data_IF_980307797115
#
_entry.id   IF_980307797115
#
_cell.length_a   1.000
_cell.length_b   1.000
_cell.length_c   1.000
_cell.angle_alpha   90.00
_cell.angle_beta   90.00
_cell.angle_gamma   90.00
#
_symmetry.space_group_name_H-M   'P 1'
#
loop_
_entity.id
_entity.type
_entity.pdbx_description
1 polymer ?
#
# COMPACT_ATOMS: atom_id res chain seq x y z
N UNK A 1 12.25 1.90 -17.73
CA UNK A 1 12.51 1.94 -16.37
C UNK A 1 13.43 3.12 -16.27
N UNK A 2 12.54 4.20 -15.44
CA UNK A 2 13.02 5.36 -15.24
C UNK A 2 12.96 5.65 -13.54
N UNK A 3 14.44 5.48 -13.20
CA UNK A 3 14.83 5.77 -11.82
C UNK A 3 14.05 7.27 -11.30
N UNK A 4 14.06 7.59 -10.27
CA UNK A 4 13.04 9.10 -10.40
C UNK A 4 14.34 9.43 -10.23
N UNK A 5 14.55 10.74 -10.61
CA UNK A 5 15.86 11.79 -10.88
C UNK A 5 16.01 12.54 -9.56
N UNK A 6 17.30 12.71 -9.12
CA UNK A 6 17.85 12.76 -7.98
C UNK A 6 17.00 13.85 -7.37
N UNK A 7 16.51 14.77 -8.38
CA UNK A 7 15.70 16.60 -8.08
C UNK A 7 14.59 15.93 -7.94
N UNK A 8 13.49 14.59 -8.05
CA UNK A 8 12.66 14.45 -7.33
C UNK A 8 12.22 13.89 -6.12
N UNK A 9 13.79 13.15 -5.93
CA UNK A 9 13.47 12.67 -4.28
C UNK A 9 14.45 13.78 -3.25
N UNK A 10 14.55 15.09 -4.32
CA UNK A 10 14.95 16.14 -2.72
C UNK A 10 13.79 17.06 -3.06
N UNK A 11 12.86 16.89 -4.09
CA UNK A 11 11.43 17.54 -4.29
C UNK A 11 10.68 17.31 -2.62
N UNK A 12 10.68 15.81 -2.78
CA UNK A 12 9.33 15.35 -2.19
C UNK A 12 10.45 15.01 -0.46
N UNK A 13 11.63 14.87 -0.13
CA UNK A 13 11.79 14.83 0.58
C UNK A 13 11.91 16.92 1.40
N UNK A 14 12.42 17.66 0.87
CA UNK A 14 12.13 19.15 1.42
C UNK A 14 10.32 19.43 1.93
N UNK A 15 9.51 18.68 0.81
CA UNK A 15 7.82 18.89 1.12
C UNK A 15 7.41 18.02 2.37
N UNK A 16 8.18 16.93 2.65
CA UNK A 16 8.43 16.20 3.77
C UNK A 16 8.71 17.45 5.00
N UNK A 17 9.80 17.62 5.23
CA UNK A 17 10.26 18.24 5.88
C UNK A 17 9.15 19.56 6.52
N UNK A 18 8.56 20.23 5.67
CA UNK A 18 7.50 21.37 5.54
C UNK A 18 6.33 20.49 6.11
N UNK A 19 5.97 20.02 5.79
CA UNK A 19 4.93 19.18 6.37
C UNK A 19 5.02 18.42 7.77
N UNK A 20 6.48 18.18 8.64
CA UNK A 20 6.59 18.32 9.54
C UNK A 20 6.78 19.26 10.58
N UNK A 21 7.55 20.24 9.76
CA UNK A 21 7.41 21.47 10.48
C UNK A 21 5.94 22.16 10.98
N UNK A 22 4.98 22.20 9.84
CA UNK A 22 3.72 22.47 10.36
C UNK A 22 2.63 21.67 11.13
N UNK A 23 3.32 20.47 11.09
CA UNK A 23 2.82 19.70 12.38
C UNK A 23 3.11 20.06 13.06
N UNK A 24 4.71 20.37 13.57
CA UNK A 24 5.24 20.84 15.13
C UNK A 24 4.52 21.89 15.83
N UNK A 25 4.57 23.04 14.35
CA UNK A 25 3.65 24.22 14.90
C UNK A 25 2.33 24.18 15.49
N UNK A 26 1.73 22.93 14.88
CA UNK A 26 0.59 23.08 15.49
C UNK A 26 0.66 21.75 16.88
N UNK A 27 1.37 22.02 17.51
CA UNK A 27 1.57 21.30 18.90
C UNK A 27 1.37 19.24 18.55
N UNK A 28 0.92 19.08 17.77
CA UNK A 28 0.10 17.43 17.23
C UNK A 28 1.27 17.38 17.16
N UNK A 29 1.49 15.65 17.46
CA UNK A 29 2.25 14.46 17.34
C UNK A 29 2.18 13.92 16.08
N UNK A 30 2.92 13.12 15.55
CA UNK A 30 2.38 12.37 14.36
C UNK A 30 1.37 11.11 14.71
N UNK A 31 1.39 10.86 15.77
CA UNK A 31 0.36 9.69 16.12
C UNK A 31 -0.60 10.70 16.15
N UNK A 32 -0.84 11.65 16.78
CA UNK A 32 -2.44 12.14 17.15
C UNK A 32 -3.01 12.73 15.41
N UNK A 33 -1.97 13.49 15.12
CA UNK A 33 -2.66 13.89 13.72
C UNK A 33 -2.56 12.43 12.64
N UNK A 34 -2.57 10.84 12.86
CA UNK A 34 -2.88 9.97 12.84
C UNK A 34 -4.04 9.53 13.02
N UNK A 35 -4.66 9.77 14.25
CA UNK A 35 -5.73 9.75 15.30
C UNK A 35 -6.77 9.97 14.07
N UNK A 36 -6.73 11.56 14.18
CA UNK A 36 -7.42 12.81 13.46
C UNK A 36 -8.00 12.53 11.98
N UNK A 37 -6.55 11.95 11.05
CA UNK A 37 -6.95 11.52 9.67
C UNK A 37 -7.08 10.07 9.57
N UNK A 38 -7.59 9.27 10.60
CA UNK A 38 -8.04 7.88 10.54
C UNK A 38 -7.13 7.20 9.82
N UNK A 39 -5.47 7.86 9.73
CA UNK A 39 -4.06 7.32 8.99
C UNK A 39 -3.41 6.40 10.12
N UNK A 40 -2.56 5.49 9.81
CA UNK A 40 -1.57 4.82 10.69
C UNK A 40 -0.07 6.19 10.89
N UNK A 41 0.16 6.14 12.10
CA UNK A 41 1.59 6.92 12.29
C UNK A 41 2.58 6.66 11.21
N UNK A 42 2.86 5.10 11.05
CA UNK A 42 3.82 5.36 9.91
C UNK A 42 3.55 5.30 8.89
N UNK A 43 2.82 5.92 8.17
CA UNK A 43 2.45 6.67 7.24
C UNK A 43 2.71 8.47 7.23
N UNK A 44 2.37 8.73 8.01
CA UNK A 44 2.45 10.42 8.57
C UNK A 44 4.15 10.42 8.59
N UNK A 45 5.06 9.06 8.96
CA UNK A 45 6.71 9.53 9.38
C UNK A 45 6.77 9.57 8.11
N UNK A 46 6.57 8.11 7.20
CA UNK A 46 6.50 8.26 5.94
C UNK A 46 6.84 9.35 4.47
N UNK A 47 5.65 10.13 5.15
CA UNK A 47 5.28 11.28 4.38
C UNK A 47 5.89 12.52 4.84
N UNK A 48 6.75 12.66 6.08
CA UNK A 48 7.48 13.47 6.45
C UNK A 48 8.94 13.61 6.36
N UNK A 49 8.98 11.98 6.04
CA UNK A 49 10.89 11.69 6.06
C UNK A 49 10.87 11.85 4.39
N UNK A 50 9.63 11.98 3.32
CA UNK A 50 10.16 12.04 1.86
C UNK A 50 10.07 10.21 1.95
N UNK A 51 9.19 9.94 0.77
CA UNK A 51 9.16 8.65 0.09
C UNK A 51 10.25 7.70 -0.15
N UNK A 52 11.22 7.30 0.66
CA UNK A 52 12.39 6.31 0.71
C UNK A 52 11.83 4.53 0.14
N UNK A 53 12.26 4.20 -0.98
CA UNK A 53 12.64 3.04 -1.30
C UNK A 53 13.50 2.63 -0.07
N UNK A 54 13.52 2.01 0.97
CA UNK A 54 14.51 1.66 2.11
C UNK A 54 14.80 0.19 1.41
N UNK A 55 15.70 0.03 1.41
CA UNK A 55 16.96 -1.27 1.69
C UNK A 55 16.39 -1.62 3.09
N UNK A 56 16.37 -3.22 3.31
CA UNK A 56 16.32 -3.64 4.56
C UNK A 56 17.52 -3.32 5.50
N UNK A 57 17.63 -1.96 6.62
CA UNK A 57 18.66 -1.86 7.08
C UNK A 57 17.94 -2.37 9.02
N UNK A 58 18.71 -3.45 9.20
CA UNK A 58 18.72 -4.45 10.35
C UNK A 58 18.46 -3.28 11.60
N UNK A 59 17.00 -3.63 12.21
CA UNK A 59 17.34 -3.16 13.73
C UNK A 59 16.23 -3.51 15.19
N UNK A 60 16.99 -3.84 15.53
CA UNK A 60 16.56 -4.43 16.74
C UNK A 60 17.28 -4.15 18.37
N UNK A 61 16.72 -4.21 19.64
CA UNK A 61 15.34 -3.96 19.96
C UNK A 61 14.98 -2.93 20.90
N UNK A 62 13.61 -2.85 21.07
CA UNK A 62 13.73 -1.85 22.77
C UNK A 62 12.09 -1.82 22.82
N UNK A 63 11.45 -2.40 23.82
CA UNK A 63 10.20 -2.48 24.57
C UNK A 63 9.51 -1.25 24.80
N UNK A 64 8.00 -1.66 24.50
CA UNK A 64 7.22 -1.98 24.45
C UNK A 64 5.64 -1.26 24.09
N UNK A 65 5.04 -2.05 23.11
CA UNK A 65 2.98 -1.73 24.09
C UNK A 65 2.54 -2.31 23.20
N UNK A 66 2.29 -3.94 22.84
CA UNK A 66 1.40 -4.68 22.37
C UNK A 66 0.43 -3.89 21.19
N UNK A 67 0.75 -3.15 20.84
CA UNK A 67 -0.61 -3.36 19.65
C UNK A 67 -0.52 -4.75 19.17
N UNK A 68 -1.51 -5.68 18.95
CA UNK A 68 -1.33 -7.10 18.37
C UNK A 68 -0.59 -7.09 17.07
N UNK A 69 -0.33 -8.14 16.56
CA UNK A 69 0.24 -8.28 15.21
C UNK A 69 -0.66 -8.09 13.97
N UNK A 70 -1.05 -7.12 13.55
CA UNK A 70 -1.85 -6.60 12.37
C UNK A 70 -1.50 -7.48 11.55
N UNK A 71 -2.41 -8.60 11.04
CA UNK A 71 -1.94 -9.58 10.46
C UNK A 71 -1.59 -8.99 8.89
N UNK A 72 -0.18 -9.87 8.76
CA UNK A 72 0.58 -9.42 7.47
C UNK A 72 -0.51 -9.44 6.33
N UNK A 73 -0.24 -8.78 5.85
CA UNK A 73 -1.29 -8.44 4.79
C UNK A 73 -1.47 -9.72 3.58
N UNK A 74 -2.42 -10.56 3.78
CA UNK A 74 -2.69 -11.25 2.52
C UNK A 74 -2.17 -10.93 1.26
N UNK A 75 -0.98 -11.35 0.95
CA UNK A 75 -0.03 -10.97 -0.04
C UNK A 75 -0.23 -12.00 -1.54
N UNK A 76 -1.46 -11.64 -2.63
CA UNK A 76 -1.51 -12.74 -3.39
C UNK A 76 -0.35 -12.87 -4.18
N UNK A 77 -0.41 -14.69 -4.50
CA UNK A 77 0.83 -14.98 -5.60
C UNK A 77 1.02 -14.24 -6.91
N UNK A 78 1.94 -13.87 -6.87
CA UNK A 78 2.30 -13.88 -9.02
C UNK A 78 1.44 -15.13 -9.61
N UNK A 79 0.85 -14.74 -10.35
CA UNK A 79 0.16 -15.57 -11.41
C UNK A 79 -1.64 -16.11 -10.88
N UNK A 80 -1.48 -15.30 -9.67
CA UNK A 80 -3.35 -15.61 -8.92
C UNK A 80 -4.29 -15.22 -9.80
N UNK A 81 -5.09 -15.43 -10.12
CA UNK A 81 -6.50 -15.36 -10.58
C UNK A 81 -7.62 -14.81 -9.63
N UNK A 82 -7.72 -13.34 -9.69
CA UNK A 82 -8.78 -12.86 -8.25
C UNK A 82 -9.98 -12.42 -9.30
N UNK A 83 -11.44 -12.47 -8.70
CA UNK A 83 -12.29 -12.23 -9.26
C UNK A 83 -12.45 -10.88 -8.18
N UNK A 84 -12.86 -9.92 -8.73
CA UNK A 84 -13.33 -8.68 -7.60
C UNK A 84 -14.35 -7.75 -7.89
N UNK A 85 -15.00 -7.29 -6.56
CA UNK A 85 -16.67 -6.88 -6.94
C UNK A 85 -16.16 -5.47 -7.15
N UNK A 86 -17.24 -4.40 -7.52
CA UNK A 86 -17.35 -3.26 -7.32
C UNK A 86 -17.35 -2.71 -5.45
N UNK A 87 -16.13 -1.91 -5.28
CA UNK A 87 -16.01 -1.74 -3.77
C UNK A 87 -14.41 -2.39 -3.54
N UNK A 88 -14.17 -3.66 -3.75
CA UNK A 88 -12.62 -4.16 -3.46
C UNK A 88 -11.57 -3.42 -4.30
N UNK A 89 -11.75 -2.61 -5.29
CA UNK A 89 -11.14 -1.70 -5.89
C UNK A 89 -11.22 -0.88 -5.34
N UNK A 90 -10.28 -0.41 -4.58
CA UNK A 90 -10.32 1.53 -4.11
C UNK A 90 -10.29 2.66 -5.53
N UNK A 91 -10.60 3.28 -5.94
CA UNK A 91 -10.90 4.34 -6.83
C UNK A 91 -11.36 3.74 -7.95
N UNK A 92 -12.10 2.83 -8.03
CA UNK A 92 -13.13 1.74 -9.60
C UNK A 92 -14.43 2.05 -9.19
N UNK A 93 -15.37 2.48 -9.33
CA UNK A 93 -16.54 2.23 -9.44
C UNK A 93 -18.05 0.94 -9.94
N UNK A 94 -16.97 1.09 -11.77
CA UNK A 94 -17.97 0.92 -12.41
C UNK A 94 -18.31 -0.75 -12.81
N UNK A 95 -16.89 -1.35 -12.67
CA UNK A 95 -16.84 -2.64 -13.04
C UNK A 95 -16.25 -3.37 -12.47
N UNK A 96 -16.74 -4.71 -12.03
CA UNK A 96 -16.07 -5.80 -11.77
C UNK A 96 -15.21 -7.02 -12.60
N UNK A 97 -13.80 -6.46 -12.87
CA UNK A 97 -12.60 -6.99 -13.80
C UNK A 97 -12.62 -8.38 -12.82
N UNK A 98 -11.95 -9.58 -13.49
CA UNK A 98 -11.25 -10.49 -13.65
C UNK A 98 -9.82 -10.43 -13.91
N UNK A 99 -8.77 -10.61 -12.83
CA UNK A 99 -7.71 -10.00 -13.43
C UNK A 99 -6.77 -10.92 -12.44
N UNK A 100 -5.22 -11.25 -14.09
CA UNK A 100 -3.94 -12.31 -13.25
C UNK A 100 -3.36 -11.42 -12.64
N UNK A 101 -3.06 -11.49 -11.46
CA UNK A 101 -1.62 -10.94 -10.87
C UNK A 101 -0.22 -11.70 -11.61
N UNK A 102 -0.03 -9.91 -12.16
CA UNK A 102 1.45 -10.03 -12.56
C UNK A 102 2.47 -9.85 -11.20
N UNK A 103 2.37 -8.63 -10.61
CA UNK A 103 3.43 -8.53 -9.68
C UNK A 103 2.71 -7.73 -8.87
N UNK A 104 3.28 -8.16 -7.39
CA UNK A 104 2.72 -7.56 -6.46
C UNK A 104 3.56 -6.01 -5.73
N UNK A 105 3.04 -4.91 -5.65
CA UNK A 105 4.14 -3.90 -5.31
C UNK A 105 4.08 -3.32 -4.03
N UNK A 106 4.53 -4.53 -3.09
CA UNK A 106 4.76 -4.14 -1.58
C UNK A 106 5.90 -2.78 -0.95
N UNK A 107 6.53 -2.75 -2.19
CA UNK A 107 7.26 -1.31 -2.19
C UNK A 107 6.73 0.38 -2.05
N UNK A 108 5.30 0.07 -2.16
CA UNK A 108 3.99 0.66 -2.29
C UNK A 108 3.08 0.37 -1.40
N UNK A 109 2.76 -0.87 -1.30
CA UNK A 109 1.64 -1.05 -0.72
C UNK A 109 1.51 -1.06 1.04
N UNK A 110 3.14 -0.73 1.64
CA UNK A 110 2.93 -0.41 2.97
C UNK A 110 2.10 0.60 3.31
N UNK A 111 1.92 1.95 2.36
CA UNK A 111 1.75 3.14 2.67
C UNK A 111 -0.35 2.73 2.95
N UNK A 112 -0.75 1.53 2.65
CA UNK A 112 -2.42 1.29 3.23
C UNK A 112 -2.60 0.35 4.51
N UNK A 113 -1.34 0.18 5.14
CA UNK A 113 -1.56 -0.36 6.11
C UNK A 113 -1.95 -1.68 6.37
N UNK A 114 -1.77 -2.51 5.47
CA UNK A 114 -2.17 -3.53 5.29
C UNK A 114 -3.91 -3.57 5.11
N UNK A 115 -4.77 -2.69 4.87
CA UNK A 115 -6.04 -2.56 4.23
C UNK A 115 -6.20 -2.78 2.77
N UNK A 116 -5.23 -2.34 1.96
CA UNK A 116 -5.29 -2.68 0.58
C UNK A 116 -3.46 -3.21 0.26
N UNK A 117 -3.31 -3.74 -0.97
CA UNK A 117 -2.26 -3.94 -1.99
C UNK A 117 -2.41 -3.53 -3.32
N UNK A 118 -1.53 -2.81 -3.91
CA UNK A 118 -1.13 -2.41 -4.84
C UNK A 118 -0.38 -3.70 -6.26
N UNK A 119 -1.11 -3.35 -7.03
CA UNK A 119 -1.09 -5.07 -8.24
C UNK A 119 -0.55 -4.03 -9.20
N UNK A 120 0.46 -4.81 -9.63
CA UNK A 120 -0.04 -4.64 -11.46
C UNK A 120 -0.78 -6.22 -11.80
N UNK A 121 -1.63 -5.95 -12.77
CA UNK A 121 -2.51 -6.93 -13.18
C UNK A 121 -2.48 -7.03 -14.88
N UNK A 122 -3.02 -8.38 -15.41
CA UNK A 122 -3.54 -8.58 -16.87
C UNK A 122 -5.28 -8.65 -16.43
N UNK A 123 -5.92 -7.62 -17.12
CA UNK A 123 -7.37 -7.88 -16.91
C UNK A 123 -7.52 -9.04 -18.09
N UNK A 124 -8.59 -10.28 -17.56
CA UNK A 124 -9.03 -10.99 -18.76
C UNK A 124 -10.53 -10.94 -19.27
N UNK A 125 -10.17 -11.47 -20.31
CA UNK A 125 -11.65 -11.92 -20.98
C UNK A 125 -12.58 -12.66 -20.39
N UNK A 126 -13.90 -13.23 -21.09
CA UNK A 126 -14.83 -14.19 -20.60
C UNK A 126 -13.94 -15.72 -21.11
N UNK A 127 -12.51 -15.70 -21.90
CA UNK A 127 -12.30 -16.51 -22.50
C UNK A 127 -10.60 -16.68 -21.26
N UNK A 128 -10.42 -15.92 -20.80
CA UNK A 128 -9.53 -16.16 -19.94
C UNK A 128 -8.04 -15.40 -20.39
N UNK A 129 -8.14 -14.50 -20.95
CA UNK A 129 -7.26 -14.46 -22.02
C UNK A 129 -6.72 -12.89 -21.94
N UNK A 130 -5.74 -12.31 -21.74
CA UNK A 130 -4.99 -10.97 -21.17
C UNK A 130 -5.68 -10.15 -21.65
N UNK A 131 -6.33 -9.32 -21.93
CA UNK A 131 -6.91 -7.71 -22.56
C UNK A 131 -5.89 -6.88 -22.33
N UNK A 132 -6.01 -6.99 -20.92
CA UNK A 132 -5.43 -4.99 -20.69
C UNK A 132 -4.51 -5.05 -19.51
N UNK A 133 -3.16 -4.81 -19.72
CA UNK A 133 -2.60 -4.37 -18.60
C UNK A 133 -2.83 -3.21 -17.84
N UNK A 134 -2.75 -3.08 -16.18
CA UNK A 134 -3.06 -2.07 -15.52
C UNK A 134 -2.64 -2.47 -13.63
N UNK A 135 -2.58 -1.35 -13.37
CA UNK A 135 -2.30 -1.30 -11.51
C UNK A 135 -3.52 -0.75 -11.42
N UNK A 136 -4.00 -1.78 -10.11
CA UNK A 136 -5.11 -1.83 -9.37
C UNK A 136 -4.95 -1.73 -7.87
N UNK A 137 -5.51 -0.81 -6.99
CA UNK A 137 -5.22 -0.71 -5.43
C UNK A 137 -6.42 -1.41 -4.78
N UNK A 138 -6.05 -3.26 -4.44
CA UNK A 138 -7.24 -4.15 -3.90
C UNK A 138 -7.25 -4.43 -2.65
N UNK A 139 -8.43 -3.99 -1.91
CA UNK A 139 -8.67 -4.33 -0.59
C UNK A 139 -8.01 -6.72 -0.10
N UNK A 140 -7.02 -6.07 0.75
CA UNK A 140 -6.37 -7.60 1.82
C UNK A 140 -7.69 -7.93 1.75
N UNK A 141 -8.95 -7.42 2.33
CA UNK A 141 -10.02 -8.69 2.45
C UNK A 141 -10.63 -9.26 1.37
N UNK A 142 -10.59 -8.35 0.04
CA UNK A 142 -11.19 -9.02 -1.08
C UNK A 142 -9.94 -10.16 -1.60
N UNK A 143 -8.81 -10.21 -1.67
CA UNK A 143 -7.97 -10.62 -1.65
C UNK A 143 -8.56 -12.42 -0.65
N UNK A 144 -8.46 -11.84 0.47
CA UNK A 144 -8.91 -13.61 1.56
C UNK A 144 -9.61 -14.00 1.01
N UNK A 145 -10.60 -13.05 0.41
CA UNK A 145 -11.75 -14.16 -0.40
C UNK A 145 -11.82 -15.07 -1.34
N UNK A 146 -10.49 -14.78 -2.29
CA UNK A 146 -9.94 -15.30 -2.74
C UNK A 146 -9.20 -16.49 -2.35
N UNK A 147 -8.30 -16.48 -1.02
CA UNK A 147 -7.78 -17.90 -0.66
C UNK A 147 -8.58 -18.75 -0.85
N UNK A 148 -8.24 -19.85 -0.93
CA UNK A 148 -8.67 -21.22 -0.79
C UNK A 148 -9.05 -21.46 0.80
N UNK A 149 -10.13 -21.52 1.51
CA UNK A 149 -10.03 -22.63 2.94
C UNK A 149 -8.59 -23.31 3.65
N UNK A 150 -7.61 -23.11 3.90
CA UNK A 150 -6.17 -23.18 4.28
C UNK A 150 -6.14 -24.53 4.23
N UNK A 151 -5.42 -25.11 3.59
CA UNK A 151 -4.93 -26.60 3.82
C UNK A 151 -3.63 -26.05 4.55
#
# INVERSE_FOLDING_TARGET
MSSPSSSVQHARKALGLRLREIRLDAGITARDLARLMGRHPSKISRTEHGWRRHPPTTSAPGAGSAVPPTKHPTVPRPGQVLSLAPGDIRWREREAPVVRVRRVREDISGCYDGAAVWLEVDELDDLGRPVLRRQLLVSTKAIARQAPPGG
#
